data_IF_817879992407
#
_entry.id   IF_817879992407
#
_cell.length_a   1.000
_cell.length_b   1.000
_cell.length_c   1.000
_cell.angle_alpha   90.00
_cell.angle_beta   90.00
_cell.angle_gamma   90.00
#
_symmetry.space_group_name_H-M   'P 1'
#
loop_
_entity.id
_entity.type
_entity.pdbx_description
1 polymer ?
#
# COMPACT_ATOMS: atom_id res chain seq x y z
N UNK A 1 -6.63 -9.53 25.84
CA UNK A 1 -5.26 -9.05 26.36
C UNK A 1 -4.58 -9.74 27.03
N UNK A 2 -4.77 -11.05 27.72
CA UNK A 2 -4.05 -12.18 28.30
C UNK A 2 -3.36 -12.32 27.36
N UNK A 3 -2.16 -12.30 27.46
CA UNK A 3 -0.57 -12.93 26.52
C UNK A 3 -0.08 -11.75 25.48
N UNK A 4 -0.77 -10.52 25.24
CA UNK A 4 -0.25 -9.90 24.37
C UNK A 4 1.05 -8.57 25.21
N UNK A 5 1.95 -8.38 24.24
CA UNK A 5 3.24 -7.74 24.24
C UNK A 5 3.12 -6.79 24.25
N UNK A 6 2.28 -5.98 23.46
CA UNK A 6 2.33 -4.57 23.66
C UNK A 6 0.50 -4.28 23.23
N UNK A 7 0.01 -2.64 23.92
CA UNK A 7 -1.01 -2.69 23.89
C UNK A 7 -1.13 -0.95 23.64
N UNK A 8 -1.89 -0.47 22.92
CA UNK A 8 -1.75 1.34 22.82
C UNK A 8 -3.57 1.47 22.87
N UNK A 9 -3.57 2.82 23.54
CA UNK A 9 -5.14 2.82 23.31
C UNK A 9 -5.00 3.68 22.52
N UNK A 10 -5.91 3.89 21.79
CA UNK A 10 -6.22 4.67 20.51
C UNK A 10 -7.61 5.62 21.17
N UNK A 11 -6.80 7.17 21.69
CA UNK A 11 -7.94 8.11 22.57
C UNK A 11 -9.06 8.20 21.02
N UNK A 12 -8.77 8.60 19.77
CA UNK A 12 -9.92 8.93 18.81
C UNK A 12 -10.77 7.89 18.80
N UNK A 13 -10.62 7.03 18.58
CA UNK A 13 -11.93 5.36 19.13
C UNK A 13 -12.60 5.13 20.10
N UNK A 14 -11.65 5.27 21.01
CA UNK A 14 -12.11 4.87 22.46
C UNK A 14 -11.35 3.33 22.29
N UNK A 15 -10.77 2.87 21.89
CA UNK A 15 -10.62 1.44 20.98
C UNK A 15 -8.88 1.40 21.90
N UNK A 16 -8.80 -0.31 22.48
CA UNK A 16 -7.52 -0.58 23.02
C UNK A 16 -6.99 -1.90 21.65
N UNK A 17 -6.02 -0.99 21.49
CA UNK A 17 -5.68 -2.27 20.20
C UNK A 17 -4.34 -2.87 20.89
N UNK A 18 -4.01 -3.99 20.41
CA UNK A 18 -2.77 -5.05 21.18
C UNK A 18 -2.38 -5.81 20.03
N UNK A 19 -1.05 -6.48 20.15
CA UNK A 19 -0.48 -7.38 19.12
C UNK A 19 0.50 -8.19 20.45
N UNK A 20 0.45 -9.20 19.84
CA UNK A 20 0.99 -10.41 20.77
C UNK A 20 2.21 -10.79 19.73
N UNK A 21 3.13 -10.87 19.57
CA UNK A 21 4.64 -11.71 19.56
C UNK A 21 4.52 -13.63 19.22
N UNK A 22 4.50 -13.91 18.19
CA UNK A 22 3.89 -15.07 18.29
C UNK A 22 5.28 -16.10 18.54
N UNK A 23 5.15 -16.73 19.95
CA UNK A 23 6.18 -17.66 20.03
C UNK A 23 6.05 -19.23 19.84
N UNK A 24 6.95 -19.29 18.51
CA UNK A 24 7.44 -20.52 18.29
C UNK A 24 8.03 -21.85 18.85
N UNK A 25 8.23 -21.31 19.98
CA UNK A 25 8.44 -22.50 21.46
C UNK A 25 9.11 -23.77 20.97
N UNK A 26 9.00 -24.67 20.99
CA UNK A 26 9.27 -26.12 20.97
C UNK A 26 9.62 -26.38 19.30
N UNK A 27 9.51 -25.15 18.63
CA UNK A 27 10.16 -25.88 17.20
C UNK A 27 11.65 -25.25 16.88
N UNK A 28 12.03 -26.78 16.63
CA UNK A 28 13.32 -26.78 16.55
C UNK A 28 13.89 -26.42 15.18
N UNK A 29 13.42 -26.22 13.70
CA UNK A 29 13.78 -25.77 12.89
C UNK A 29 12.75 -24.93 12.03
N UNK A 30 12.12 -24.07 11.83
CA UNK A 30 11.47 -23.56 10.74
C UNK A 30 12.03 -23.06 9.65
N UNK A 31 11.22 -23.43 8.46
CA UNK A 31 11.23 -22.29 7.16
C UNK A 31 10.38 -21.40 6.67
N UNK A 32 10.92 -20.56 6.52
CA UNK A 32 9.61 -19.02 5.86
C UNK A 32 10.14 -19.48 4.29
N UNK A 33 9.04 -19.44 3.33
CA UNK A 33 9.27 -18.93 1.97
C UNK A 33 8.33 -17.72 1.62
N UNK A 34 9.19 -16.68 1.20
CA UNK A 34 8.78 -15.55 1.65
C UNK A 34 9.17 -14.92 -0.09
N UNK A 35 8.53 -14.20 -1.28
CA UNK A 35 8.76 -13.30 -2.08
C UNK A 35 9.08 -12.19 -1.62
N UNK A 36 8.40 -11.25 -0.53
CA UNK A 36 8.56 -9.88 -0.14
C UNK A 36 9.32 -10.28 1.58
N UNK A 37 10.20 -10.90 1.83
CA UNK A 37 10.83 -11.24 2.82
C UNK A 37 11.84 -10.00 3.33
N UNK A 38 11.97 -9.37 4.00
CA UNK A 38 12.84 -8.34 4.63
C UNK A 38 14.13 -8.79 5.77
N UNK A 39 15.52 -8.94 5.47
CA UNK A 39 16.33 -9.49 6.02
C UNK A 39 16.42 -9.11 7.38
N UNK A 40 16.16 -7.83 7.63
CA UNK A 40 16.36 -6.73 9.04
C UNK A 40 15.63 -6.84 10.00
N UNK A 41 14.16 -7.11 8.92
CA UNK A 41 12.68 -7.50 9.98
C UNK A 41 12.76 -8.54 10.54
N UNK A 42 12.93 -9.37 9.92
CA UNK A 42 13.18 -11.14 10.21
C UNK A 42 14.36 -11.32 11.68
N UNK A 43 15.41 -10.57 11.35
CA UNK A 43 16.10 -10.64 12.29
C UNK A 43 15.57 -9.92 13.81
N UNK A 44 15.23 -8.80 13.42
CA UNK A 44 14.28 -7.66 14.64
C UNK A 44 13.40 -8.71 15.22
N UNK A 45 12.63 -9.60 14.61
CA UNK A 45 11.28 -10.44 14.69
C UNK A 45 12.03 -11.38 15.46
N UNK A 46 12.71 -12.15 14.93
CA UNK A 46 13.33 -13.82 15.46
C UNK A 46 14.58 -13.50 16.48
N UNK A 47 15.20 -11.92 16.94
CA UNK A 47 16.09 -11.87 17.78
C UNK A 47 16.26 -12.69 18.89
N UNK A 48 17.41 -12.78 19.33
CA UNK A 48 17.84 -14.18 19.80
C UNK A 48 18.30 -15.62 18.98
N UNK A 49 17.70 -15.74 18.03
CA UNK A 49 17.48 -16.79 17.07
C UNK A 49 18.60 -16.91 15.99
N UNK A 50 19.46 -18.18 15.58
CA UNK A 50 20.01 -18.12 14.45
C UNK A 50 19.15 -18.37 13.01
N UNK A 51 19.36 -17.25 12.09
CA UNK A 51 18.70 -17.30 11.19
C UNK A 51 19.37 -16.94 10.01
N UNK A 52 18.75 -18.33 9.00
CA UNK A 52 19.95 -18.52 7.92
C UNK A 52 19.07 -18.15 6.53
N UNK A 53 19.41 -17.19 6.29
CA UNK A 53 18.87 -15.76 5.35
C UNK A 53 19.05 -16.25 3.58
N UNK A 54 18.37 -16.25 2.63
CA UNK A 54 18.90 -16.76 1.32
C UNK A 54 17.89 -16.07 0.36
N UNK A 55 18.53 -15.64 -0.18
CA UNK A 55 18.37 -14.68 -1.72
C UNK A 55 18.39 -15.19 -2.58
N UNK A 56 17.12 -15.75 -3.34
CA UNK A 56 17.22 -16.43 -4.47
C UNK A 56 17.15 -14.96 -6.04
N UNK A 57 17.86 -15.29 -7.09
CA UNK A 57 17.34 -14.33 -7.61
C UNK A 57 16.48 -13.82 -8.52
N UNK A 58 15.62 -13.20 -8.54
CA UNK A 58 14.82 -12.48 -8.77
C UNK A 58 14.81 -13.09 -10.51
N UNK A 59 13.60 -13.92 -10.59
CA UNK A 59 13.15 -14.12 -12.02
C UNK A 59 12.42 -12.43 -12.72
N UNK A 60 13.32 -12.03 -13.96
CA UNK A 60 12.59 -10.98 -15.20
C UNK A 60 10.75 -11.23 -14.98
N UNK A 61 10.21 -10.48 -15.62
CA UNK A 61 8.77 -10.31 -16.13
C UNK A 61 9.08 -10.61 -17.34
N UNK A 62 8.02 -11.53 -18.10
CA UNK A 62 7.69 -11.95 -19.34
C UNK A 62 7.47 -10.38 -19.95
N UNK A 63 6.38 -9.62 -19.13
CA UNK A 63 5.83 -9.10 -19.91
C UNK A 63 5.88 -7.72 -18.60
N UNK A 64 5.05 -6.04 -18.86
CA UNK A 64 5.16 -5.40 -18.38
C UNK A 64 4.56 -4.78 -17.10
N UNK A 65 5.45 -3.87 -16.48
CA UNK A 65 4.39 -3.07 -15.26
C UNK A 65 4.56 -1.95 -15.51
N UNK A 66 3.64 -1.51 -15.94
CA UNK A 66 3.60 0.24 -16.19
C UNK A 66 2.71 1.13 -15.32
N UNK A 67 3.89 1.45 -14.47
CA UNK A 67 3.65 2.63 -13.26
C UNK A 67 3.45 3.74 -13.50
N UNK A 68 1.82 4.36 -13.06
CA UNK A 68 1.54 5.65 -13.06
C UNK A 68 1.86 6.21 -11.83
N UNK A 69 3.21 7.46 -11.48
CA UNK A 69 3.54 7.84 -9.99
C UNK A 69 2.86 9.35 -9.79
N UNK A 70 2.82 9.92 -10.61
CA UNK A 70 2.12 11.38 -10.41
C UNK A 70 1.09 11.54 -9.56
N UNK A 71 0.29 10.76 -8.90
CA UNK A 71 -0.74 10.86 -7.48
C UNK A 71 -0.29 9.90 -6.67
N UNK A 72 -0.19 9.87 -5.09
CA UNK A 72 -0.40 9.00 -4.15
C UNK A 72 -1.26 8.16 -3.94
N UNK A 73 -2.78 8.28 -4.69
CA UNK A 73 -3.69 7.67 -4.77
C UNK A 73 -3.96 6.65 -3.20
N UNK A 74 -3.60 7.82 -1.97
CA UNK A 74 -3.62 7.41 -0.79
C UNK A 74 -5.02 7.43 -0.12
N UNK A 75 -5.55 6.48 0.40
CA UNK A 75 -7.10 6.83 0.93
C UNK A 75 -7.76 8.01 1.67
N UNK A 76 -6.47 8.69 1.73
CA UNK A 76 -6.98 10.45 2.44
C UNK A 76 -6.84 11.28 0.73
N UNK A 77 -6.29 10.78 -0.36
CA UNK A 77 -6.66 11.30 -1.77
C UNK A 77 -7.57 11.12 -2.16
N UNK A 78 -8.61 9.77 -2.23
CA UNK A 78 -9.53 9.45 -2.47
C UNK A 78 -10.92 10.01 -1.85
N UNK A 79 -10.69 10.15 -0.17
CA UNK A 79 -11.78 10.71 0.71
C UNK A 79 -11.94 12.66 0.29
N UNK A 80 -10.33 13.14 -0.35
CA UNK A 80 -10.41 14.55 -1.15
C UNK A 80 -11.41 14.68 -2.25
N UNK A 81 -10.78 13.75 -3.54
CA UNK A 81 -10.85 13.57 -5.06
C UNK A 81 -12.61 12.86 -5.46
N UNK A 82 -13.26 11.98 -4.56
CA UNK A 82 -14.07 11.13 -4.84
C UNK A 82 -13.39 9.88 -5.16
N UNK A 83 -13.73 8.65 -5.23
CA UNK A 83 -13.16 7.38 -5.78
C UNK A 83 -13.89 7.53 -7.35
N UNK A 84 -14.95 7.63 -7.51
CA UNK A 84 -15.98 6.89 -9.09
C UNK A 84 -15.33 7.63 -9.85
N UNK A 85 -15.06 8.99 -9.34
CA UNK A 85 -14.58 10.10 -10.41
C UNK A 85 -12.84 9.63 -10.62
N UNK A 86 -12.25 9.41 -10.10
CA UNK A 86 -10.91 8.93 -9.93
C UNK A 86 -11.27 7.42 -10.52
N UNK A 87 -12.19 6.53 -10.69
CA UNK A 87 -11.56 5.51 -10.98
C UNK A 87 -12.45 5.72 -12.37
N UNK A 88 -12.97 6.22 -12.90
CA UNK A 88 -14.15 7.16 -14.21
C UNK A 88 -12.84 7.32 -15.32
N UNK A 89 -12.04 8.66 -14.87
CA UNK A 89 -10.92 8.74 -15.75
C UNK A 89 -9.56 7.72 -15.61
N UNK A 90 -9.53 7.25 -14.47
CA UNK A 90 -8.37 5.72 -14.96
C UNK A 90 -8.96 4.74 -16.12
N UNK A 91 -9.89 4.52 -16.07
CA UNK A 91 -10.72 3.55 -17.06
C UNK A 91 -10.61 4.15 -18.29
N UNK A 92 -11.20 5.39 -18.34
CA UNK A 92 -11.63 5.92 -19.74
C UNK A 92 -10.05 5.97 -20.31
N UNK A 93 -8.83 6.67 -19.41
CA UNK A 93 -7.88 6.90 -20.30
C UNK A 93 -6.97 5.84 -20.84
N UNK A 94 -6.94 4.82 -19.85
CA UNK A 94 -5.93 3.67 -19.72
C UNK A 94 -5.88 2.65 -19.71
N UNK A 95 -7.37 1.93 -18.95
CA UNK A 95 -6.97 0.74 -18.78
C UNK A 95 -8.38 0.22 -19.05
N UNK A 96 -9.68 0.92 -19.46
CA UNK A 96 -10.47 0.58 -19.92
C UNK A 96 -11.59 -0.56 -18.85
N UNK A 97 -12.44 -1.83 -18.93
CA UNK A 97 -12.72 -2.90 -18.15
C UNK A 97 -12.17 -3.72 -17.92
N UNK A 98 -10.38 -3.40 -17.42
CA UNK A 98 -10.02 -4.95 -16.98
C UNK A 98 -10.33 -4.99 -15.43
N UNK A 99 -10.24 -5.95 -14.69
CA UNK A 99 -10.30 -6.30 -12.95
C UNK A 99 -8.83 -5.33 -12.66
N UNK A 100 -9.63 -4.70 -11.23
CA UNK A 100 -8.84 -3.71 -10.55
C UNK A 100 -8.77 -4.91 -9.11
N UNK A 101 -7.36 -4.18 -8.57
CA UNK A 101 -7.26 -4.58 -6.79
C UNK A 101 -7.20 -3.08 -6.27
N UNK A 102 -7.93 -2.33 -5.42
CA UNK A 102 -7.43 -1.43 -4.68
C UNK A 102 -8.24 -2.16 -3.11
N UNK A 103 -8.60 -0.74 -2.82
CA UNK A 103 -8.53 -0.28 -1.01
C UNK A 103 -10.53 -1.30 -1.08
N UNK A 104 -10.77 -2.46 -0.23
CA UNK A 104 -11.50 -2.80 0.27
C UNK A 104 -13.07 -1.60 0.51
N UNK A 105 -12.76 -0.80 0.91
CA UNK A 105 -13.33 0.36 1.38
C UNK A 105 -13.85 1.22 0.41
N UNK A 106 -13.45 1.29 -1.13
CA UNK A 106 -13.84 2.16 -1.93
C UNK A 106 -14.23 0.85 -3.36
N UNK A 107 -14.27 -0.56 -2.67
CA UNK A 107 -14.58 -1.06 -3.89
C UNK A 107 -15.60 -2.56 -3.31
N UNK A 108 -16.26 -2.86 -2.39
CA UNK A 108 -16.79 -3.60 -1.17
C UNK A 108 -17.42 -4.48 -1.89
N UNK A 109 -17.51 -5.17 -3.05
CA UNK A 109 -18.20 -5.92 -4.27
C UNK A 109 -16.97 -6.67 -4.21
N UNK A 110 -15.47 -5.77 -4.34
CA UNK A 110 -14.29 -6.76 -4.84
C UNK A 110 -13.70 -7.91 -3.96
N UNK A 111 -13.60 -9.01 -4.32
CA UNK A 111 -13.03 -10.12 -3.98
C UNK A 111 -11.54 -10.30 -2.99
N UNK A 112 -10.80 -9.49 -4.48
CA UNK A 112 -9.51 -9.68 -4.07
C UNK A 112 -9.23 -7.76 -3.39
N UNK A 113 -8.62 -7.34 -2.59
CA UNK A 113 -8.49 -6.24 -2.44
C UNK A 113 -7.22 -6.17 -2.04
N UNK A 114 -6.63 -5.58 -1.53
CA UNK A 114 -5.37 -4.60 -0.62
C UNK A 114 -6.02 -5.13 0.97
N UNK A 115 -4.94 -6.03 1.42
CA UNK A 115 -5.00 -6.94 2.24
C UNK A 115 -5.72 -8.52 2.64
N UNK A 116 -5.96 -8.34 1.17
CA UNK A 116 -6.63 -9.96 1.06
C UNK A 116 -6.43 -10.21 -0.77
N UNK A 117 -5.16 -10.31 -0.89
CA UNK A 117 -4.23 -10.70 -2.54
C UNK A 117 -3.92 -12.17 -2.37
N UNK A 118 -3.98 -12.79 -1.35
CA UNK A 118 -3.22 -13.86 -0.90
C UNK A 118 -3.98 -15.09 -1.09
N UNK A 119 -3.72 -16.38 -1.94
CA UNK A 119 -4.07 -17.10 -2.24
C UNK A 119 -5.05 -17.31 -3.93
N UNK A 120 -5.07 -16.47 -4.14
CA UNK A 120 -6.25 -15.92 -5.40
C UNK A 120 -5.60 -16.44 -6.88
N UNK A 121 -6.01 -16.66 -7.75
CA UNK A 121 -5.28 -17.04 -9.01
C UNK A 121 -6.12 -16.66 -10.17
N UNK A 122 -7.78 -16.07 -9.57
CA UNK A 122 -8.57 -15.73 -10.78
C UNK A 122 -7.89 -14.55 -11.63
N UNK A 123 -7.11 -14.10 -11.43
CA UNK A 123 -6.72 -13.12 -12.80
C UNK A 123 -4.93 -13.37 -13.12
N UNK A 124 -5.13 -14.79 -13.17
CA UNK A 124 -3.72 -15.28 -13.62
C UNK A 124 -3.89 -15.08 -15.65
N UNK A 125 -3.45 -14.53 -16.02
CA UNK A 125 -2.50 -13.99 -17.74
C UNK A 125 -3.84 -13.24 -17.72
N UNK A 126 -4.36 -12.66 -16.88
CA UNK A 126 -5.07 -11.13 -17.27
C UNK A 126 -4.64 -10.10 -17.27
N UNK A 127 -4.71 -8.82 -17.88
CA UNK A 127 -4.34 -7.47 -17.85
C UNK A 127 -5.19 -7.22 -16.53
N UNK A 128 -4.77 -6.67 -15.28
CA UNK A 128 -5.10 -5.82 -14.28
C UNK A 128 -4.65 -4.88 -14.03
N UNK A 129 -5.28 -3.32 -13.35
CA UNK A 129 -5.04 -2.86 -12.66
C UNK A 129 -4.49 -2.70 -11.22
N UNK A 130 -3.75 -2.20 -10.30
CA UNK A 130 -3.59 -1.76 -9.09
C UNK A 130 -3.56 -0.53 -8.58
N UNK A 131 -4.67 -0.02 -7.97
CA UNK A 131 -5.17 1.67 -7.70
C UNK A 131 -4.92 1.60 -6.87
N UNK A 132 -3.92 2.57 -6.05
CA UNK A 132 -3.76 3.01 -4.53
C UNK A 132 -2.17 2.54 -4.14
N UNK A 133 -2.20 3.20 -3.32
CA UNK A 133 -0.55 2.96 -2.16
C UNK A 133 -0.95 2.30 -0.75
N UNK A 134 -1.24 1.46 -0.54
CA UNK A 134 -1.79 0.70 0.32
C UNK A 134 -0.76 1.48 2.27
N UNK A 135 -1.11 2.41 2.49
CA UNK A 135 -0.86 2.52 3.94
C UNK A 135 -1.61 2.10 4.70
N UNK A 136 -1.07 1.15 5.63
CA UNK A 136 -1.46 1.24 7.55
C UNK A 136 -1.76 1.97 8.11
N UNK A 137 -2.12 1.71 8.91
CA UNK A 137 -2.88 2.97 9.96
C UNK A 137 -1.58 2.89 10.73
N UNK A 138 -1.24 4.58 11.43
CA UNK A 138 -0.03 4.65 12.03
C UNK A 138 -0.04 3.77 13.91
N UNK A 139 -1.08 3.63 14.05
CA UNK A 139 -1.32 2.72 15.35
C UNK A 139 -1.05 0.60 14.40
N UNK A 140 -1.18 0.54 13.43
CA UNK A 140 -0.53 -0.69 13.31
C UNK A 140 0.88 -0.59 13.21
N UNK A 141 1.76 0.24 12.74
CA UNK A 141 3.21 0.62 12.55
C UNK A 141 3.55 0.99 13.83
N UNK A 142 3.42 1.41 15.12
CA UNK A 142 3.69 1.65 16.40
C UNK A 142 3.42 0.76 16.83
N UNK A 143 2.60 -0.45 17.19
CA UNK A 143 2.24 -1.69 17.60
C UNK A 143 3.75 -2.88 17.10
N UNK A 144 3.77 -3.02 16.00
CA UNK A 144 4.38 -3.59 15.16
C UNK A 144 6.16 -2.87 15.21
N UNK A 145 6.00 -1.81 15.81
CA UNK A 145 7.42 -0.85 15.68
C UNK A 145 7.95 -1.41 17.39
N UNK A 146 6.78 -1.31 18.12
CA UNK A 146 7.14 -0.99 19.54
C UNK A 146 7.68 -3.17 20.05
N UNK A 147 6.59 -3.58 18.73
CA UNK A 147 7.16 -5.21 19.08
C UNK A 147 8.40 -5.46 18.66
N UNK A 148 8.85 -4.72 17.93
CA UNK A 148 10.21 -5.49 17.32
C UNK A 148 11.32 -4.87 18.10
N UNK A 149 10.84 -3.84 19.08
CA UNK A 149 11.52 -2.92 19.78
C UNK A 149 12.34 -1.64 19.63
N UNK A 150 11.17 -0.81 18.17
CA UNK A 150 11.70 0.31 17.53
C UNK A 150 11.55 1.66 18.76
N UNK A 151 11.88 2.17 18.50
CA UNK A 151 11.36 3.99 19.05
C UNK A 151 10.02 4.13 18.04
N UNK A 152 9.25 3.89 18.86
CA UNK A 152 8.02 4.71 18.39
C UNK A 152 7.12 5.94 18.53
N UNK A 153 8.24 6.77 19.43
CA UNK A 153 8.28 8.22 19.67
C UNK A 153 7.92 8.93 18.57
N UNK A 154 8.02 8.72 17.58
CA UNK A 154 8.32 9.71 16.58
C UNK A 154 6.86 9.18 15.52
N UNK A 155 5.89 10.26 14.66
CA UNK A 155 5.22 10.41 14.25
C UNK A 155 5.52 10.77 12.30
N UNK A 156 4.26 10.46 12.01
CA UNK A 156 4.21 11.01 10.09
C UNK A 156 4.21 11.74 10.00
N UNK A 157 5.27 12.32 9.30
CA UNK A 157 4.92 13.71 8.64
C UNK A 157 5.47 13.50 7.06
N UNK A 158 5.65 14.37 5.87
CA UNK A 158 5.76 14.49 4.88
C UNK A 158 7.18 14.44 4.69
N UNK A 159 7.89 13.74 4.02
CA UNK A 159 9.14 13.29 3.56
C UNK A 159 9.41 13.10 1.97
N UNK A 160 10.66 13.51 1.56
CA UNK A 160 10.86 13.09 0.16
C UNK A 160 11.61 11.52 0.44
N UNK A 161 11.09 10.32 -0.10
CA UNK A 161 11.66 9.20 0.23
C UNK A 161 12.37 8.72 -1.06
N UNK A 162 13.94 7.88 -0.80
CA UNK A 162 14.22 7.35 -2.04
C UNK A 162 14.16 5.66 -1.75
N UNK A 163 13.46 4.93 -2.82
CA UNK A 163 13.34 3.74 -2.88
C UNK A 163 13.69 3.02 -4.16
N UNK A 164 13.96 2.05 -4.62
CA UNK A 164 14.88 1.50 -6.13
C UNK A 164 15.31 2.63 -6.84
N UNK A 165 16.04 3.53 -6.72
CA UNK A 165 16.21 4.80 -7.47
C UNK A 165 15.32 5.72 -8.12
N UNK A 166 13.92 5.53 -7.26
CA UNK A 166 13.22 6.82 -7.57
C UNK A 166 12.90 7.59 -6.60
N UNK A 167 12.95 8.78 -6.60
CA UNK A 167 12.30 9.77 -5.28
C UNK A 167 11.05 10.66 -5.46
N UNK A 168 10.20 10.34 -4.21
CA UNK A 168 8.58 10.61 -4.05
C UNK A 168 8.55 11.48 -3.04
N UNK A 169 7.43 11.78 -2.84
CA UNK A 169 6.56 12.42 -1.41
C UNK A 169 6.14 11.66 -0.77
N UNK A 170 6.13 11.22 0.18
CA UNK A 170 5.11 10.17 1.09
C UNK A 170 5.33 10.53 2.59
N UNK A 171 4.07 10.29 3.42
CA UNK A 171 3.41 10.53 4.89
C UNK A 171 4.63 9.21 5.52
N UNK A 172 5.99 9.08 6.11
CA UNK A 172 6.44 8.45 6.41
C UNK A 172 7.37 9.12 8.02
N UNK A 173 7.97 8.07 8.68
CA UNK A 173 8.59 8.08 9.50
C UNK A 173 9.78 8.67 9.31
N UNK A 174 10.44 9.73 10.24
CA UNK A 174 11.52 10.27 10.15
C UNK A 174 12.70 8.91 10.71
N UNK A 175 12.60 8.10 11.95
CA UNK A 175 13.34 7.32 11.80
C UNK A 175 13.92 6.14 11.16
N UNK A 176 14.63 5.61 10.87
CA UNK A 176 15.54 4.52 9.74
C UNK A 176 14.34 3.03 9.73
N UNK A 177 14.13 2.79 11.24
CA UNK A 177 14.13 1.51 10.82
C UNK A 177 12.31 1.25 11.34
N UNK A 178 11.82 2.33 11.38
CA UNK A 178 10.46 2.63 11.70
C UNK A 178 9.44 2.40 9.94
N UNK A 179 10.54 3.62 9.50
CA UNK A 179 10.74 3.99 8.13
C UNK A 179 11.05 2.39 7.09
N UNK A 180 12.01 1.96 7.24
CA UNK A 180 11.94 0.74 6.75
C UNK A 180 10.80 -0.06 6.93
N UNK A 181 10.36 -0.79 8.12
CA UNK A 181 9.03 -1.47 8.26
C UNK A 181 8.10 -0.73 7.38
N UNK A 182 7.76 0.28 7.41
CA UNK A 182 6.83 1.22 6.67
C UNK A 182 6.38 1.01 5.36
N UNK A 183 7.80 1.19 4.73
CA UNK A 183 8.10 0.99 3.03
C UNK A 183 7.85 -0.75 2.92
N UNK A 184 8.22 -1.21 3.87
CA UNK A 184 8.45 -2.69 3.51
C UNK A 184 6.98 -3.65 3.33
N UNK A 185 6.21 -3.06 4.26
CA UNK A 185 4.63 -3.26 4.21
C UNK A 185 3.95 -2.73 2.91
N UNK A 186 4.12 -1.78 2.59
CA UNK A 186 3.85 -1.09 1.49
C UNK A 186 3.89 -1.78 0.13
N UNK A 187 5.41 -2.45 0.15
CA UNK A 187 5.92 -2.66 -1.08
C UNK A 187 5.40 -4.30 -0.96
N UNK A 188 5.28 -4.86 0.04
CA UNK A 188 4.81 -6.19 0.08
C UNK A 188 3.18 -6.16 -0.34
N UNK A 189 2.59 -5.20 0.21
CA UNK A 189 1.10 -5.60 -0.52
C UNK A 189 1.39 -5.39 -2.02
N UNK A 190 1.82 -4.46 -2.60
CA UNK A 190 1.87 -3.74 -3.91
C UNK A 190 2.31 -5.09 -4.83
N UNK A 191 3.36 -5.59 -4.49
CA UNK A 191 4.13 -6.56 -4.91
C UNK A 191 3.07 -7.67 -5.07
N UNK A 192 2.75 -8.45 -3.73
CA UNK A 192 1.41 -9.08 -3.78
C UNK A 192 0.27 -9.15 -4.96
N UNK A 193 -0.33 -7.92 -5.10
CA UNK A 193 -0.81 -7.34 -5.66
C UNK A 193 -0.98 -7.61 -7.19
N UNK A 194 0.59 -6.94 -7.71
CA UNK A 194 0.87 -7.15 -9.14
C UNK A 194 1.28 -8.80 -9.23
N UNK A 195 1.68 -9.31 -8.25
CA UNK A 195 1.73 -10.85 -8.64
C UNK A 195 1.08 -11.61 -9.30
N UNK A 196 -0.76 -11.22 -8.69
CA UNK A 196 -2.11 -12.03 -8.98
C UNK A 196 -2.01 -12.24 -10.81
N UNK A 197 -1.58 -11.21 -11.56
CA UNK A 197 -1.78 -11.81 -12.51
C UNK A 197 -0.55 -12.47 -13.28
N UNK A 198 0.43 -13.04 -12.55
CA UNK A 198 1.19 -14.35 -12.87
C UNK A 198 2.84 -13.58 -14.02
N UNK A 199 2.90 -12.70 -13.86
CA UNK A 199 3.57 -11.95 -14.98
C UNK A 199 5.24 -12.76 -15.03
N UNK A 200 5.57 -13.23 -14.40
CA UNK A 200 6.56 -14.64 -14.57
C UNK A 200 6.26 -15.49 -15.61
N UNK A 201 5.00 -16.10 -15.50
CA UNK A 201 5.06 -17.17 -16.30
C UNK A 201 3.62 -16.71 -17.31
N UNK A 202 2.66 -15.81 -17.52
CA UNK A 202 1.70 -15.54 -18.54
C UNK A 202 2.00 -14.35 -19.05
N UNK A 203 1.04 -13.82 -20.41
CA UNK A 203 1.54 -12.86 -21.16
C UNK A 203 0.68 -11.88 -20.95
N UNK A 204 0.43 -10.99 -20.02
CA UNK A 204 -0.47 -10.07 -19.37
C UNK A 204 0.02 -8.75 -19.42
N UNK A 205 -0.63 -7.59 -18.84
CA UNK A 205 0.17 -5.72 -18.24
C UNK A 205 -0.39 -6.28 -17.13
N UNK A 206 0.38 -5.11 -16.39
CA UNK A 206 0.12 -4.94 -14.88
C UNK A 206 0.12 -3.27 -15.09
N UNK A 207 -1.11 -2.56 -14.66
CA UNK A 207 -1.07 -0.95 -14.60
C UNK A 207 -1.11 -0.68 -13.30
N UNK A 208 -0.11 -0.06 -12.32
CA UNK A 208 -0.10 0.46 -11.42
C UNK A 208 -0.13 1.80 -11.19
N UNK A 209 -1.06 2.32 -10.13
CA UNK A 209 -1.38 3.84 -10.34
C UNK A 209 -1.24 4.01 -8.54
N UNK A 210 0.14 4.22 -8.42
CA UNK A 210 0.69 4.63 -7.25
C UNK A 210 1.91 5.58 -7.07
N UNK A 211 2.28 6.07 -6.28
CA UNK A 211 3.30 7.14 -6.42
C UNK A 211 5.02 6.25 -5.63
N UNK A 212 4.19 5.02 -4.99
CA UNK A 212 5.42 3.87 -4.49
C UNK A 212 5.98 3.13 -5.45
N UNK A 213 7.28 3.30 -5.95
CA UNK A 213 7.81 2.43 -7.09
C UNK A 213 7.35 0.97 -6.76
N UNK A 214 6.92 0.06 -7.88
CA UNK A 214 7.09 -1.15 -7.86
C UNK A 214 8.18 -1.93 -8.56
N UNK A 215 8.54 -3.29 -8.09
CA UNK A 215 9.82 -3.90 -8.62
C UNK A 215 9.54 -3.67 -10.36
N UNK A 216 10.68 -3.91 -10.78
CA UNK A 216 10.41 -3.41 -12.75
C UNK A 216 9.95 -2.82 -13.33
N UNK A 217 9.09 -2.14 -12.37
CA UNK A 217 8.24 -1.25 -13.10
C UNK A 217 8.44 -0.49 -14.29
N UNK A 218 8.15 0.07 -15.33
CA UNK A 218 8.39 1.18 -16.03
C UNK A 218 7.56 2.22 -15.67
N UNK A 219 8.15 3.40 -15.06
CA UNK A 219 7.98 4.25 -14.45
C UNK A 219 7.30 5.35 -15.45
N UNK A 220 6.01 5.68 -15.40
CA UNK A 220 5.17 6.92 -16.18
C UNK A 220 4.94 7.95 -15.18
N UNK A 221 5.97 9.11 -15.14
CA UNK A 221 5.71 10.15 -14.10
C UNK A 221 4.96 11.80 -14.85
N UNK A 222 4.10 11.33 -15.96
CA UNK A 222 3.15 11.99 -16.29
C UNK A 222 1.88 12.61 -15.74
N UNK A 223 1.34 13.38 -15.36
CA UNK A 223 0.15 13.82 -14.83
C UNK A 223 -1.14 12.94 -15.78
N UNK A 224 -2.11 12.07 -14.97
CA UNK A 224 -3.06 11.24 -15.93
C UNK A 224 -4.20 11.53 -14.98
N UNK A 225 -4.46 12.34 -14.08
CA UNK A 225 -5.38 12.52 -13.61
C UNK A 225 -5.77 14.38 -13.38
N UNK A 226 -6.82 14.69 -13.32
CA UNK A 226 -7.47 16.27 -13.33
C UNK A 226 -7.60 16.48 -11.78
N UNK A 227 -6.56 16.71 -10.88
CA UNK A 227 -6.85 17.12 -9.08
C UNK A 227 -7.58 18.23 -9.58
N UNK A 228 -8.54 18.75 -8.45
CA UNK A 228 -9.42 19.28 -7.88
C UNK A 228 -8.64 20.34 -7.37
N UNK A 229 -8.59 21.66 -7.70
CA UNK A 229 -7.46 22.90 -6.88
C UNK A 229 -8.23 23.09 -6.26
N UNK A 230 -7.89 23.66 -4.96
CA UNK A 230 -8.72 24.98 -4.24
C UNK A 230 -9.60 26.04 -4.72
N UNK A 231 -9.02 26.15 -6.18
CA UNK A 231 -10.07 27.16 -7.19
C UNK A 231 -11.39 26.81 -7.14
N UNK A 232 -11.19 24.87 -8.02
CA UNK A 232 -12.34 24.46 -8.23
C UNK A 232 -13.04 23.68 -7.25
N UNK A 233 -13.31 23.84 -5.92
CA UNK A 233 -13.88 23.76 -4.60
C UNK A 233 -14.68 25.27 -4.58
N UNK A 234 -14.18 26.19 -4.23
CA UNK A 234 -14.63 27.69 -3.61
C UNK A 234 -15.61 28.22 -5.35
N UNK A 235 -15.04 27.38 -6.73
CA UNK A 235 -16.52 27.91 -7.67
C UNK A 235 -17.60 27.04 -6.97
N UNK A 236 -17.50 25.42 -7.08
CA UNK A 236 -18.67 24.92 -6.65
C UNK A 236 -19.23 25.48 -5.69
N UNK A 237 -18.73 25.53 -4.74
CA UNK A 237 -19.63 26.19 -3.24
C UNK A 237 -20.07 27.15 -3.43
N UNK A 238 -19.37 28.02 -4.25
CA UNK A 238 -20.23 29.55 -5.14
C UNK A 238 -21.81 29.35 -6.24
N UNK A 239 -21.52 28.04 -6.64
CA UNK A 239 -22.72 27.89 -7.20
C UNK A 239 -23.79 26.93 -6.80
N UNK A 240 -23.63 26.50 -5.80
CA UNK A 240 -24.58 25.69 -5.28
C UNK A 240 -25.35 26.30 -3.86
N UNK A 241 -24.83 28.00 -3.80
CA UNK A 241 -25.04 28.95 -2.63
C UNK A 241 -26.08 30.13 -3.39
N UNK A 242 -25.39 29.79 -4.80
CA UNK A 242 -26.16 30.57 -6.15
C UNK A 242 -27.64 30.20 -6.27
N UNK A 243 -27.64 28.67 -6.85
CA UNK A 243 -28.60 27.89 -7.10
C UNK A 243 -29.73 27.28 -5.86
N UNK A 244 -29.42 27.63 -4.81
CA UNK A 244 -30.17 27.99 -3.41
C UNK A 244 -30.93 28.96 -3.11
N UNK A 245 -30.34 30.25 -3.38
CA UNK A 245 -30.52 31.47 -3.49
C UNK A 245 -31.45 32.44 -4.53
N UNK A 246 -31.72 31.42 -6.12
CA UNK A 246 -32.65 31.49 -7.00
C UNK A 246 -34.23 30.40 -6.75
N UNK A 247 -34.33 29.81 -5.89
CA UNK A 247 -35.65 29.34 -5.37
C UNK A 247 -36.39 29.64 -4.34
N UNK A 248 -36.26 30.67 -3.77
CA UNK A 248 -37.05 31.47 -2.74
C UNK A 248 -37.77 32.70 -3.35
#
# INVERSE_FOLDING_TARGET
MFGSTHVIMCKNKKEIVFIKKYDFGDCSKMTILSATADRALYEDYFSGKTINFREVYKAEYKEKVLQYTAHTLSRAFFNKNGWTDVLEEIKEKYIGDIPIITFKMLAPDLEIHFGKTEGFNVYRGMDIAVIGTPHNSPVLYELVGAMLGYDTSDSLHRYRVERSGYSFPMMSYGDGKMRNMQLFFIESELEQAVGRARLLRENCTVYVFSNYPCQQAEIIENPYLRVKTEEDTEKNEDEIIQNETMEY
#
